data_IF_817991556273
#
_entry.id   IF_817991556273
#
_cell.length_a   1.000
_cell.length_b   1.000
_cell.length_c   1.000
_cell.angle_alpha   90.00
_cell.angle_beta   90.00
_cell.angle_gamma   90.00
#
_symmetry.space_group_name_H-M   'P 1'
#
loop_
_entity.id
_entity.type
_entity.pdbx_description
1 polymer ?
#
# COMPACT_ATOMS: atom_id res chain seq x y z
N UNK A 1 32.10 2.98 -21.62
CA UNK A 1 32.39 3.07 -20.75
C UNK A 1 31.91 4.02 -19.55
N UNK A 2 31.19 3.35 -18.68
CA UNK A 2 29.92 4.27 -18.07
C UNK A 2 30.62 3.79 -16.34
N UNK A 3 30.51 5.66 -16.03
CA UNK A 3 31.05 5.13 -14.72
C UNK A 3 30.29 5.41 -13.87
N UNK A 4 30.71 4.73 -12.96
CA UNK A 4 29.56 3.95 -11.27
C UNK A 4 29.68 5.27 -10.53
N UNK A 5 28.39 5.26 -9.78
CA UNK A 5 28.33 6.52 -8.82
C UNK A 5 28.34 5.79 -7.65
N UNK A 6 29.72 5.68 -6.79
CA UNK A 6 29.94 5.39 -5.46
C UNK A 6 29.11 5.79 -4.26
N UNK A 7 28.33 5.37 -3.71
CA UNK A 7 27.51 5.43 -2.37
C UNK A 7 28.35 5.23 -1.30
N UNK A 8 29.62 6.00 -1.48
CA UNK A 8 30.14 6.40 0.07
C UNK A 8 30.34 7.34 0.77
N UNK A 9 29.47 8.27 0.92
CA UNK A 9 29.22 9.53 1.76
C UNK A 9 28.44 9.68 2.80
N UNK A 10 27.63 8.89 3.67
CA UNK A 10 27.09 8.70 4.67
C UNK A 10 28.15 8.52 5.98
N UNK A 11 28.66 9.33 6.74
CA UNK A 11 29.05 8.36 7.59
C UNK A 11 28.65 8.75 9.11
N UNK A 12 28.30 7.26 9.40
CA UNK A 12 27.45 7.45 10.61
C UNK A 12 27.90 7.05 11.75
N UNK A 13 27.82 7.36 12.93
CA UNK A 13 29.21 7.53 14.02
C UNK A 13 28.81 5.69 14.44
N UNK A 14 29.46 5.34 15.01
CA UNK A 14 29.54 3.71 15.58
C UNK A 14 29.05 4.31 17.10
N UNK A 15 27.88 3.88 17.45
CA UNK A 15 27.67 3.74 19.22
C UNK A 15 27.92 2.06 19.66
N UNK A 16 28.50 2.33 20.97
CA UNK A 16 28.57 1.34 21.23
C UNK A 16 27.80 0.92 22.27
N UNK A 17 27.18 -0.47 22.39
CA UNK A 17 26.42 -1.52 23.14
C UNK A 17 26.11 -0.87 24.67
N UNK A 18 25.10 0.05 25.49
CA UNK A 18 25.15 -0.17 27.16
C UNK A 18 23.92 -1.01 27.33
N UNK A 19 24.55 -2.02 28.60
CA UNK A 19 24.68 -3.11 29.42
C UNK A 19 22.84 -3.48 29.40
N UNK A 20 22.23 -4.42 29.37
CA UNK A 20 21.16 -5.05 29.53
C UNK A 20 20.34 -4.78 30.85
N UNK A 21 19.39 -3.99 31.79
CA UNK A 21 18.52 -4.32 33.06
C UNK A 21 18.56 -5.69 33.22
N UNK A 22 18.30 -5.50 34.24
CA UNK A 22 17.58 -7.43 35.06
C UNK A 22 16.53 -7.86 34.95
N UNK A 23 16.20 -9.03 34.91
CA UNK A 23 14.87 -10.11 34.83
C UNK A 23 14.05 -9.98 35.76
N UNK A 24 12.82 -9.41 36.06
CA UNK A 24 11.83 -9.50 36.85
C UNK A 24 10.88 -10.42 36.82
N UNK A 25 10.74 -11.93 37.16
CA UNK A 25 10.02 -12.79 37.52
C UNK A 25 8.63 -12.76 37.81
N UNK A 26 7.90 -12.59 36.70
CA UNK A 26 6.14 -12.20 37.24
C UNK A 26 5.63 -13.85 37.24
N UNK A 27 4.85 -13.75 39.19
CA UNK A 27 4.14 -14.71 39.22
C UNK A 27 3.07 -14.77 38.24
N UNK A 28 2.81 -16.10 38.18
CA UNK A 28 1.34 -16.60 36.99
C UNK A 28 0.35 -16.54 38.43
N UNK A 29 -0.60 -15.73 38.48
CA UNK A 29 -1.75 -15.79 39.15
C UNK A 29 -2.85 -17.14 37.89
N UNK A 30 -3.16 -17.87 38.26
CA UNK A 30 -4.42 -18.41 37.77
C UNK A 30 -6.00 -18.49 38.22
N UNK A 31 -6.27 -16.94 37.70
CA UNK A 31 -7.95 -16.83 38.03
C UNK A 31 -8.96 -17.01 36.76
N UNK A 32 -9.65 -18.09 37.09
CA UNK A 32 -10.75 -18.62 35.73
C UNK A 32 -11.57 -17.51 36.34
N UNK A 33 -12.10 -16.77 35.14
CA UNK A 33 -13.09 -16.26 35.28
C UNK A 33 -14.02 -15.98 33.20
N UNK A 34 -15.26 -16.85 33.28
CA UNK A 34 -15.64 -17.58 32.23
C UNK A 34 -16.67 -15.82 32.14
N UNK A 35 -15.79 -14.98 31.00
CA UNK A 35 -16.46 -13.53 30.28
C UNK A 35 -16.95 -14.18 29.35
N UNK A 36 -18.20 -14.31 29.07
CA UNK A 36 -18.85 -14.79 28.22
C UNK A 36 -18.32 -13.27 26.49
N UNK A 37 -17.86 -13.77 25.47
CA UNK A 37 -17.55 -13.12 24.30
C UNK A 37 -18.60 -12.53 23.81
N UNK A 38 -18.82 -10.98 24.13
CA UNK A 38 -20.54 -10.76 23.08
C UNK A 38 -19.78 -10.68 21.72
N UNK A 39 -21.15 -10.86 20.58
CA UNK A 39 -20.79 -10.83 19.73
C UNK A 39 -20.71 -9.55 18.79
N UNK A 40 -19.52 -9.12 18.09
CA UNK A 40 -18.88 -7.79 18.03
C UNK A 40 -19.95 -7.80 17.11
N UNK A 41 -21.38 -6.70 17.24
CA UNK A 41 -21.95 -5.98 16.34
C UNK A 41 -21.08 -5.84 15.17
N UNK A 42 -21.12 -5.82 13.78
CA UNK A 42 -20.56 -5.29 12.68
C UNK A 42 -20.87 -3.74 12.74
N UNK A 43 -19.76 -2.72 13.14
CA UNK A 43 -20.71 -1.30 13.09
C UNK A 43 -20.43 -0.54 11.34
N UNK A 44 -21.88 -1.10 11.04
CA UNK A 44 -22.07 -0.38 9.76
C UNK A 44 -21.02 1.00 9.77
N UNK A 45 -20.42 0.85 8.40
CA UNK A 45 -20.19 2.33 8.20
C UNK A 45 -20.82 3.29 8.08
N UNK A 46 -20.56 4.53 8.53
CA UNK A 46 -20.65 5.53 8.54
C UNK A 46 -21.09 5.90 6.90
N UNK A 47 -22.39 5.71 6.20
CA UNK A 47 -22.76 6.15 5.10
C UNK A 47 -22.82 7.63 5.25
N UNK A 48 -21.99 8.30 4.57
CA UNK A 48 -21.52 9.55 3.96
C UNK A 48 -23.44 10.01 3.26
N UNK A 49 -23.88 10.61 4.02
CA UNK A 49 -25.36 10.84 3.80
C UNK A 49 -25.40 11.54 2.81
N UNK A 50 -24.26 12.04 2.04
CA UNK A 50 -24.62 12.88 0.76
C UNK A 50 -25.26 12.30 -0.02
N UNK A 51 -26.66 12.69 -0.78
CA UNK A 51 -27.02 12.59 -2.18
C UNK A 51 -26.35 12.23 -3.27
N UNK A 52 -26.57 10.55 -3.83
CA UNK A 52 -25.51 10.13 -4.11
C UNK A 52 -26.07 10.51 -5.73
N UNK A 53 -25.63 11.77 -6.41
CA UNK A 53 -25.64 12.19 -7.43
C UNK A 53 -24.92 11.94 -8.55
N UNK A 54 -25.22 10.68 -9.37
CA UNK A 54 -24.50 10.32 -10.28
C UNK A 54 -24.80 11.08 -12.07
N UNK A 55 -24.15 10.72 -12.79
CA UNK A 55 -24.03 11.38 -13.89
C UNK A 55 -24.81 12.97 -13.94
N UNK A 56 -23.88 13.36 -13.04
CA UNK A 56 -24.04 15.16 -13.26
C UNK A 56 -23.83 15.58 -14.33
N UNK A 57 -23.12 15.31 -15.80
CA UNK A 57 -22.69 15.72 -17.08
C UNK A 57 -23.86 15.75 -17.78
N UNK A 58 -24.46 16.78 -18.45
CA UNK A 58 -24.95 16.59 -19.65
C UNK A 58 -24.63 15.85 -20.81
N UNK A 59 -25.90 15.30 -21.00
CA UNK A 59 -25.31 14.30 -22.09
C UNK A 59 -24.41 14.64 -23.62
N UNK A 60 -25.03 16.11 -23.90
CA UNK A 60 -24.54 16.94 -24.79
C UNK A 60 -22.66 16.94 -24.75
N UNK A 61 -21.98 16.61 -23.21
CA UNK A 61 -20.84 16.83 -23.57
C UNK A 61 -19.88 15.79 -23.56
N UNK A 62 -21.06 14.97 -23.49
CA UNK A 62 -20.20 13.21 -24.06
C UNK A 62 -19.43 13.67 -25.40
N UNK A 63 -19.56 13.99 -26.83
CA UNK A 63 -19.57 14.39 -27.48
C UNK A 63 -18.22 14.60 -27.33
N UNK A 64 -17.39 15.66 -26.72
CA UNK A 64 -16.48 16.09 -25.96
C UNK A 64 -15.40 15.11 -25.98
N UNK A 65 -15.40 14.40 -25.16
CA UNK A 65 -14.44 13.15 -25.12
C UNK A 65 -14.93 12.09 -26.23
N UNK A 66 -15.33 11.99 -27.03
CA UNK A 66 -15.28 11.14 -28.34
C UNK A 66 -14.49 11.96 -29.37
N UNK A 67 -14.63 13.22 -29.56
CA UNK A 67 -14.03 14.08 -30.04
C UNK A 67 -12.46 14.38 -29.71
N UNK A 68 -11.68 13.56 -28.42
CA UNK A 68 -10.91 13.97 -28.05
C UNK A 68 -9.72 12.68 -28.39
N UNK A 69 -10.60 11.51 -28.48
CA UNK A 69 -9.95 10.13 -28.38
C UNK A 69 -8.92 10.06 -29.47
N UNK A 70 -8.78 10.75 -31.25
CA UNK A 70 -7.42 10.68 -31.66
C UNK A 70 -6.53 11.64 -30.94
N UNK A 71 -6.78 12.54 -30.32
CA UNK A 71 -6.08 13.54 -29.27
C UNK A 71 -5.30 12.25 -28.36
N UNK A 72 -6.16 11.82 -27.34
CA UNK A 72 -5.47 10.74 -26.42
C UNK A 72 -4.43 10.01 -27.06
N UNK A 73 -5.14 9.03 -28.09
CA UNK A 73 -3.83 8.54 -28.54
C UNK A 73 -2.85 8.87 -29.07
N UNK A 74 -2.75 10.19 -29.91
CA UNK A 74 -1.34 10.68 -29.78
C UNK A 74 -0.85 11.23 -29.20
N UNK A 75 -1.45 11.84 -27.59
CA UNK A 75 -0.13 12.89 -27.05
C UNK A 75 -0.50 11.94 -25.47
N UNK A 76 -1.27 11.45 -24.77
CA UNK A 76 -1.56 10.52 -24.19
C UNK A 76 -1.30 9.55 -23.77
N UNK A 77 -1.64 8.71 -24.74
CA UNK A 77 -0.98 6.94 -24.60
C UNK A 77 0.85 6.59 -25.16
N UNK A 78 1.02 7.97 -25.34
CA UNK A 78 2.55 7.51 -25.85
C UNK A 78 3.04 7.91 -24.59
N UNK A 79 2.58 8.61 -23.69
CA UNK A 79 3.16 8.59 -21.98
C UNK A 79 3.03 7.72 -21.25
N UNK A 80 3.10 6.66 -21.54
CA UNK A 80 2.76 4.81 -21.19
C UNK A 80 4.23 4.56 -21.22
N UNK A 81 4.64 3.72 -20.23
CA UNK A 81 6.15 2.67 -20.61
C UNK A 81 5.20 2.07 -21.07
N UNK A 82 6.00 1.14 -22.23
CA UNK A 82 6.13 0.03 -22.45
C UNK A 82 6.47 -1.07 -21.67
N UNK A 83 5.82 -2.34 -21.79
CA UNK A 83 5.99 -3.20 -20.01
C UNK A 83 6.99 -3.81 -20.34
N UNK A 84 7.23 -3.61 -21.30
CA UNK A 84 9.53 -4.53 -21.41
C UNK A 84 10.67 -3.45 -20.38
N UNK A 85 9.91 -2.02 -20.86
CA UNK A 85 10.53 -0.83 -19.96
C UNK A 85 10.21 -0.70 -18.54
N UNK A 86 8.98 -1.04 -18.36
CA UNK A 86 8.37 -0.78 -17.04
C UNK A 86 9.44 -1.43 -15.77
N UNK A 87 9.81 -1.32 -15.04
CA UNK A 87 10.63 -1.70 -13.86
C UNK A 87 9.25 -2.94 -13.29
N UNK A 88 9.59 -3.93 -12.47
CA UNK A 88 9.03 -4.79 -12.01
C UNK A 88 9.31 -5.23 -10.18
N UNK A 89 8.28 -5.44 -9.26
CA UNK A 89 8.37 -5.43 -8.00
C UNK A 89 9.47 -6.32 -7.36
N UNK A 90 10.01 -7.50 -8.33
CA UNK A 90 11.06 -8.80 -8.23
C UNK A 90 12.41 -7.97 -8.11
N UNK A 91 12.89 -6.68 -9.28
CA UNK A 91 13.73 -5.74 -9.05
C UNK A 91 14.13 -5.43 -7.73
N UNK A 92 13.37 -4.85 -6.76
CA UNK A 92 13.39 -4.32 -5.31
C UNK A 92 13.66 -5.47 -4.23
N UNK A 93 13.42 -6.85 -4.90
CA UNK A 93 12.78 -7.34 -3.41
C UNK A 93 13.86 -8.42 -3.68
N UNK A 94 13.93 -9.37 -2.32
CA UNK A 94 14.41 -10.58 -2.27
C UNK A 94 14.11 -11.86 -3.55
N UNK A 95 14.90 -12.08 -4.16
CA UNK A 95 14.90 -13.01 -5.35
C UNK A 95 14.64 -14.55 -4.99
N UNK A 96 13.90 -15.15 -5.19
CA UNK A 96 13.44 -16.59 -4.47
C UNK A 96 14.19 -17.52 -5.75
N UNK A 97 14.07 -16.73 -6.93
CA UNK A 97 14.93 -17.91 -7.62
C UNK A 97 16.04 -18.18 -7.78
N UNK A 98 16.79 -17.36 -7.25
CA UNK A 98 18.11 -17.61 -6.84
C UNK A 98 19.08 -18.81 -5.87
N UNK A 99 17.71 -19.53 -5.37
CA UNK A 99 17.55 -20.72 -3.93
C UNK A 99 17.64 -20.44 -2.39
N UNK A 100 17.29 -21.53 -1.89
CA UNK A 100 16.78 -20.97 -0.75
C UNK A 100 17.74 -20.14 -0.15
N UNK A 101 19.36 -20.49 0.17
CA UNK A 101 20.07 -20.08 1.15
C UNK A 101 20.16 -18.37 0.57
N UNK A 102 20.78 -17.79 -0.68
CA UNK A 102 21.19 -16.85 -1.11
C UNK A 102 19.53 -15.58 -0.68
N UNK A 103 18.33 -16.13 -0.59
CA UNK A 103 17.19 -15.69 -0.45
C UNK A 103 16.92 -15.24 0.67
N UNK A 104 17.36 -16.02 1.76
CA UNK A 104 17.34 -15.76 3.42
C UNK A 104 18.16 -15.19 3.85
N UNK A 105 19.94 -15.01 2.78
CA UNK A 105 20.46 -13.81 3.04
C UNK A 105 19.86 -12.83 2.98
N UNK A 106 19.33 -12.48 2.13
CA UNK A 106 18.94 -11.14 1.09
C UNK A 106 17.90 -10.57 2.15
N UNK A 107 16.64 -11.84 2.63
CA UNK A 107 15.79 -11.49 3.43
C UNK A 107 16.27 -10.75 5.10
N UNK A 108 17.30 -11.69 5.17
CA UNK A 108 17.81 -11.36 6.72
C UNK A 108 18.39 -10.34 6.76
N UNK A 109 19.10 -9.92 5.23
CA UNK A 109 20.24 -7.98 4.98
C UNK A 109 18.34 -7.04 5.16
N UNK A 110 17.49 -7.94 4.58
CA UNK A 110 16.34 -6.54 4.45
C UNK A 110 15.85 -6.36 5.82
N UNK A 111 15.59 -7.17 6.60
CA UNK A 111 15.51 -7.17 8.45
C UNK A 111 16.16 -5.99 8.90
N UNK A 112 17.66 -6.21 8.66
CA UNK A 112 18.80 -5.56 9.25
C UNK A 112 18.78 -4.19 9.47
N UNK A 113 18.39 -3.76 7.55
CA UNK A 113 18.29 -2.44 7.32
C UNK A 113 16.86 -1.93 8.21
N UNK A 114 15.80 -2.82 8.14
CA UNK A 114 14.62 -2.31 8.75
C UNK A 114 14.63 -1.79 10.10
N UNK A 115 15.77 -2.52 11.06
CA UNK A 115 15.65 -2.14 12.94
C UNK A 115 16.25 -0.82 12.78
N UNK A 116 17.03 -0.09 12.04
CA UNK A 116 16.87 1.61 11.98
C UNK A 116 15.59 2.08 11.49
N UNK A 117 14.79 1.96 11.00
CA UNK A 117 13.59 2.54 10.75
C UNK A 117 12.99 2.93 12.21
N UNK A 118 12.19 3.88 12.51
CA UNK A 118 11.14 4.40 13.30
C UNK A 118 9.99 3.40 12.99
N UNK A 119 9.00 3.70 14.18
CA UNK A 119 7.46 2.77 13.89
C UNK A 119 6.74 4.01 13.24
N UNK A 120 6.82 5.34 13.50
CA UNK A 120 5.99 6.16 12.21
C UNK A 120 6.23 5.78 11.37
N UNK A 121 7.69 5.69 10.42
CA UNK A 121 7.89 5.77 9.34
C UNK A 121 7.13 4.10 8.98
N UNK A 122 6.93 3.32 9.62
CA UNK A 122 6.47 2.05 9.26
C UNK A 122 4.62 2.13 8.98
N UNK A 123 3.85 3.35 10.24
CA UNK A 123 2.80 3.82 10.36
C UNK A 123 2.66 4.22 8.66
N UNK A 124 3.29 5.34 8.47
CA UNK A 124 3.37 5.77 7.16
C UNK A 124 3.40 4.81 6.21
N UNK A 125 3.96 3.63 5.75
CA UNK A 125 4.33 3.32 4.81
C UNK A 125 3.19 2.00 4.46
N UNK A 126 2.77 1.42 5.77
CA UNK A 126 1.39 0.73 5.80
C UNK A 126 0.01 1.60 5.08
N UNK A 127 0.32 2.97 5.69
CA UNK A 127 -1.08 3.59 4.91
C UNK A 127 -0.74 4.21 3.29
N UNK A 128 0.24 4.17 3.48
CA UNK A 128 0.57 4.09 1.84
C UNK A 128 0.33 3.00 0.57
N UNK A 129 0.79 1.61 1.25
CA UNK A 129 0.67 0.37 1.03
C UNK A 129 -0.95 -0.20 1.00
N UNK A 130 -1.74 0.70 1.89
CA UNK A 130 -3.32 -0.06 1.89
C UNK A 130 -4.10 1.05 0.69
N UNK A 131 -3.44 2.42 0.54
CA UNK A 131 -3.61 3.43 -0.62
C UNK A 131 -3.75 2.42 -1.81
N UNK A 132 -2.23 2.38 -2.20
CA UNK A 132 -1.89 1.30 -3.52
C UNK A 132 -2.77 0.00 -3.54
N UNK A 133 -2.92 -0.45 -2.47
CA UNK A 133 -4.13 -1.99 -2.38
C UNK A 133 -5.52 -1.49 -2.57
N UNK A 134 -5.79 -0.41 -2.60
CA UNK A 134 -7.09 -0.10 -2.88
C UNK A 134 -7.13 0.09 -4.32
N UNK A 135 -6.95 -0.39 -5.02
CA UNK A 135 -6.92 0.05 -7.06
C UNK A 135 -8.19 -0.84 -7.45
N UNK A 136 -8.63 -1.77 -7.22
CA UNK A 136 -9.92 -2.04 -7.62
C UNK A 136 -10.70 -0.92 -7.41
N UNK A 137 -10.45 -0.48 -6.54
CA UNK A 137 -11.88 1.11 -6.04
C UNK A 137 -11.28 2.03 -7.13
N UNK A 138 -10.09 1.98 -7.22
CA UNK A 138 -9.77 3.55 -8.03
C UNK A 138 -10.15 3.25 -9.45
N UNK A 139 -10.10 1.97 -9.97
CA UNK A 139 -10.30 1.30 -11.38
C UNK A 139 -11.78 1.20 -11.32
N UNK A 140 -12.63 0.89 -10.12
CA UNK A 140 -14.50 1.50 -10.81
C UNK A 140 -14.35 2.73 -10.48
N UNK A 141 -13.52 3.39 -9.95
CA UNK A 141 -14.74 4.92 -10.08
C UNK A 141 -13.95 5.36 -11.60
N UNK A 142 -12.79 5.13 -12.28
CA UNK A 142 -12.76 5.76 -13.26
C UNK A 142 -13.76 5.27 -14.49
N UNK A 143 -14.42 3.54 -14.48
CA UNK A 143 -15.19 3.20 -15.34
C UNK A 143 -16.60 3.84 -14.58
N UNK A 144 -16.92 4.65 -13.67
CA UNK A 144 -18.25 5.17 -13.38
C UNK A 144 -17.98 6.82 -14.35
N UNK A 145 -17.17 7.23 -14.57
CA UNK A 145 -16.88 8.19 -15.33
C UNK A 145 -17.56 8.66 -16.54
N UNK A 146 -18.00 9.56 -17.29
CA UNK A 146 -19.08 9.72 -18.32
C UNK A 146 -18.15 9.62 -19.31
N UNK A 147 -18.42 9.47 -20.55
CA UNK A 147 -17.46 9.42 -21.79
C UNK A 147 -16.20 8.96 -21.52
N UNK A 148 -15.16 8.44 -20.96
CA UNK A 148 -14.07 7.67 -20.86
C UNK A 148 -14.29 5.77 -20.08
N UNK A 149 -15.39 5.87 -19.54
CA UNK A 149 -15.30 4.07 -18.81
C UNK A 149 -15.16 3.12 -19.82
N UNK A 150 -14.74 2.09 -19.56
CA UNK A 150 -14.76 0.78 -20.09
C UNK A 150 -15.73 0.11 -20.17
N UNK A 151 -16.51 0.07 -21.26
CA UNK A 151 -18.19 -0.64 -21.33
C UNK A 151 -18.12 -2.39 -21.10
N UNK A 152 -16.32 -2.68 -22.17
CA UNK A 152 -16.59 -4.16 -21.88
C UNK A 152 -15.79 -4.95 -21.18
N UNK A 153 -14.54 -4.04 -20.95
CA UNK A 153 -13.72 -4.02 -19.69
C UNK A 153 -12.27 -4.92 -20.97
N UNK A 154 -12.47 -4.24 -22.29
CA UNK A 154 -11.73 -4.40 -23.20
C UNK A 154 -12.15 -3.66 -23.91
N UNK A 155 -12.20 -2.47 -23.98
CA UNK A 155 -13.00 -1.63 -25.24
C UNK A 155 -11.57 -0.76 -25.99
N UNK A 156 -11.13 -0.71 -27.21
CA UNK A 156 -10.51 -0.02 -27.63
C UNK A 156 -10.53 1.02 -27.75
N UNK A 157 -11.46 1.80 -27.13
CA UNK A 157 -11.60 3.31 -26.93
C UNK A 157 -10.16 3.97 -25.95
N UNK A 158 -9.15 4.77 -26.66
CA UNK A 158 -8.21 5.07 -26.40
C UNK A 158 -8.42 5.42 -24.33
N UNK A 159 -9.71 6.29 -24.11
CA UNK A 159 -9.44 6.49 -22.66
C UNK A 159 -9.55 4.89 -21.67
N UNK A 160 -10.39 3.90 -22.51
CA UNK A 160 -10.40 2.23 -21.86
C UNK A 160 -9.32 2.16 -21.49
N UNK A 161 -8.40 1.97 -23.12
CA UNK A 161 -6.90 1.56 -23.21
C UNK A 161 -6.20 1.93 -22.02
N UNK A 162 -6.34 3.64 -21.86
CA UNK A 162 -5.44 4.51 -20.94
C UNK A 162 -5.66 3.94 -19.29
N UNK A 163 -7.08 3.69 -19.16
CA UNK A 163 -7.60 3.29 -17.84
C UNK A 163 -6.53 1.87 -17.11
N UNK A 164 -7.07 1.10 -18.08
CA UNK A 164 -6.32 -0.26 -18.03
C UNK A 164 -4.71 -0.55 -18.12
N UNK A 165 -4.12 0.40 -19.16
CA UNK A 165 -2.77 0.74 -18.63
C UNK A 165 -2.02 1.25 -17.36
N UNK A 166 -2.69 1.89 -16.97
CA UNK A 166 -2.45 2.96 -15.65
C UNK A 166 -2.48 2.31 -14.37
N UNK A 167 -3.84 1.45 -14.40
CA UNK A 167 -3.94 0.18 -13.51
C UNK A 167 -2.86 -0.93 -13.11
N UNK A 168 -2.86 -1.19 -14.78
CA UNK A 168 -1.21 -2.23 -14.66
C UNK A 168 -0.20 -1.29 -14.05
N UNK A 169 -0.14 -0.70 -14.25
CA UNK A 169 1.46 0.21 -13.81
C UNK A 169 1.36 0.44 -12.36
N UNK A 170 -0.30 1.01 -11.55
CA UNK A 170 -0.18 1.47 -10.27
C UNK A 170 0.07 0.17 -9.42
N UNK A 171 -0.67 -1.11 -9.97
CA UNK A 171 -0.38 -2.81 -9.48
C UNK A 171 0.55 -3.06 -8.71
N UNK A 172 1.49 -2.70 -9.55
CA UNK A 172 3.12 -2.95 -9.47
C UNK A 172 3.66 -2.21 -7.81
N UNK A 173 3.14 -0.82 -7.47
CA UNK A 173 3.02 -0.39 -6.46
C UNK A 173 2.67 -1.10 -4.88
N UNK A 174 1.66 -1.72 -5.17
CA UNK A 174 1.13 -2.42 -3.93
C UNK A 174 1.81 -3.30 -3.48
N UNK A 175 1.85 -4.13 -5.42
CA UNK A 175 2.85 -5.28 -4.80
C UNK A 175 4.06 -5.58 -4.46
N UNK A 176 4.84 -4.34 -4.50
CA UNK A 176 5.95 -4.31 -4.16
C UNK A 176 6.35 -3.37 -2.63
N UNK A 177 5.36 -3.09 -2.38
CA UNK A 177 4.94 -2.68 -1.17
C UNK A 177 4.42 -3.45 -0.05
N UNK A 178 3.70 -4.01 -0.41
CA UNK A 178 3.17 -5.47 0.82
C UNK A 178 3.97 -6.64 0.98
N UNK A 179 4.90 -6.70 -0.24
CA UNK A 179 6.11 -8.00 -0.08
C UNK A 179 7.27 -7.27 0.34
N UNK A 180 7.60 -5.83 0.48
CA UNK A 180 8.23 -5.47 1.68
C UNK A 180 8.00 -5.41 2.93
N UNK A 181 6.76 -5.13 3.10
CA UNK A 181 6.54 -4.98 4.20
C UNK A 181 6.26 -6.64 5.17
N UNK A 182 5.91 -7.51 4.37
CA UNK A 182 5.97 -8.61 4.63
C UNK A 182 7.20 -9.58 5.06
N UNK A 183 7.99 -9.16 4.04
CA UNK A 183 9.88 -9.66 4.00
C UNK A 183 10.00 -8.87 5.17
N UNK A 184 9.97 -7.61 5.53
CA UNK A 184 10.07 -6.67 7.02
C UNK A 184 10.10 -7.42 8.36
N UNK A 185 9.31 -8.53 8.25
CA UNK A 185 9.17 -9.64 9.75
C UNK A 185 8.53 -8.14 10.98
N UNK A 186 8.16 -6.99 10.60
CA UNK A 186 7.45 -6.13 11.83
C UNK A 186 5.95 -6.70 11.91
N UNK A 187 5.87 -7.57 12.77
CA UNK A 187 5.03 -8.56 13.38
C UNK A 187 3.56 -7.40 13.34
N UNK A 188 3.49 -6.36 14.17
CA UNK A 188 2.41 -5.74 14.33
C UNK A 188 2.04 -5.11 13.58
N UNK A 189 2.51 -4.78 11.89
CA UNK A 189 2.07 -4.52 11.21
C UNK A 189 1.42 -5.52 10.28
N UNK A 190 2.33 -6.71 10.14
CA UNK A 190 1.39 -7.62 9.73
C UNK A 190 0.14 -8.02 10.07
N UNK A 191 0.16 -7.87 11.01
CA UNK A 191 -1.47 -7.76 11.97
C UNK A 191 -2.41 -6.96 11.14
N UNK A 192 -1.97 -5.86 10.95
CA UNK A 192 -2.75 -4.70 10.41
C UNK A 192 -3.35 -5.47 8.80
N UNK A 193 -2.42 -6.10 8.32
CA UNK A 193 -2.26 -6.77 6.45
C UNK A 193 -4.20 -7.86 6.46
N UNK A 194 -4.01 -8.07 7.92
CA UNK A 194 -4.81 -9.67 8.06
C UNK A 194 -5.91 -9.11 8.50
N UNK A 195 -6.91 -8.21 9.05
CA UNK A 195 -7.95 -8.16 8.97
C UNK A 195 -8.92 -7.68 7.75
N UNK A 196 -9.70 -8.62 7.99
CA UNK A 196 -10.73 -8.08 6.36
C UNK A 196 -11.58 -7.28 7.07
N UNK A 197 -10.89 -6.03 7.13
CA UNK A 197 -11.87 -4.77 6.52
C UNK A 197 -11.27 -3.64 5.41
N UNK A 198 -13.07 -3.27 4.81
CA UNK A 198 -12.63 -2.73 3.19
C UNK A 198 -11.64 -1.57 3.63
N UNK A 199 -10.80 -1.13 2.15
CA UNK A 199 -9.43 -0.42 2.46
C UNK A 199 -9.46 0.70 3.12
N UNK A 200 -11.09 1.41 2.58
CA UNK A 200 -11.60 2.78 3.48
C UNK A 200 -11.62 2.20 5.29
N UNK A 201 -11.72 1.21 5.53
CA UNK A 201 -12.16 0.67 7.10
C UNK A 201 -10.45 0.19 7.43
N UNK A 202 -10.19 -0.02 6.64
CA UNK A 202 -8.67 -0.28 7.14
C UNK A 202 -7.62 1.17 7.69
N UNK A 203 -7.89 2.19 6.35
CA UNK A 203 -7.42 3.22 6.59
C UNK A 203 -7.97 3.99 8.00
N UNK A 204 -8.78 4.13 8.02
CA UNK A 204 -9.59 4.92 9.03
C UNK A 204 -9.04 4.41 10.41
N UNK A 205 -9.24 2.87 10.79
CA UNK A 205 -8.84 2.39 11.87
C UNK A 205 -7.19 2.15 12.28
N UNK A 206 -6.84 1.98 10.90
CA UNK A 206 -5.02 2.81 11.26
C UNK A 206 -4.58 3.96 11.59
N UNK A 207 -5.77 5.16 11.00
CA UNK A 207 -5.33 6.22 12.01
C UNK A 207 -5.82 6.27 12.78
N UNK A 208 -6.66 5.57 13.32
CA UNK A 208 -7.30 5.50 15.11
C UNK A 208 -6.02 5.10 15.74
N UNK A 209 -5.49 3.70 15.09
CA UNK A 209 -4.43 3.01 16.18
C UNK A 209 -3.61 4.09 16.47
N UNK A 210 -3.04 4.53 15.34
CA UNK A 210 -1.96 5.66 15.21
C UNK A 210 -2.41 6.88 16.25
N UNK A 211 -3.60 7.02 16.54
CA UNK A 211 -4.03 8.46 17.38
C UNK A 211 -4.01 7.92 18.56
N UNK A 212 -4.28 6.83 19.11
CA UNK A 212 -3.95 6.35 19.79
C UNK A 212 -2.71 5.53 20.97
N UNK A 213 -2.38 5.30 19.95
CA UNK A 213 -0.21 5.20 20.44
C UNK A 213 0.29 6.69 20.21
N UNK A 214 -0.50 7.58 19.81
CA UNK A 214 0.52 8.77 19.99
C UNK A 214 0.29 9.56 21.29
N UNK A 215 -1.17 9.28 21.58
CA UNK A 215 -1.89 9.29 22.95
C UNK A 215 -1.53 8.93 24.05
N UNK A 216 -1.08 7.32 23.90
CA UNK A 216 0.10 7.01 25.09
C UNK A 216 1.08 7.20 25.24
N UNK A 217 2.35 7.88 24.46
CA UNK A 217 3.16 8.50 24.94
C UNK A 217 3.14 9.40 25.84
N UNK A 218 3.88 9.73 26.97
CA UNK A 218 3.63 11.20 27.52
C UNK A 218 5.25 11.78 26.94
N UNK A 219 4.79 12.55 26.67
CA UNK A 219 5.67 13.53 26.04
C UNK A 219 6.65 14.29 26.93
N UNK A 220 7.41 14.61 26.27
CA UNK A 220 8.52 15.56 27.51
C UNK A 220 7.85 16.68 27.36
#
# INVERSE_FOLDING_TARGET
MMQTISFSQFNIPSIVPASLPPTTTIHRRKTTSSRRLSPVLAVASPTSRHLQVTHSMPPEKLEIFKSLEPWVSENVLPLRKPVEKCWQPIEFLPDPSQGPDQFEEEVWALRQRVLGLSDEYFVMLVGNMLTEDALPTYQTLFNTFDGVCDETGSSPCPWAIWTRAWSAEENRHGDLLRTYLYLSGRRHYNTLLELELTSEQRTIHIWALCTHHFKSEPHF
#
